data_IF_496952587124
#
_entry.id   IF_496952587124
#
_cell.length_a   1.000
_cell.length_b   1.000
_cell.length_c   1.000
_cell.angle_alpha   90.00
_cell.angle_beta   90.00
_cell.angle_gamma   90.00
#
_symmetry.space_group_name_H-M   'P 1'
#
loop_
_entity.id
_entity.type
_entity.pdbx_description
1 polymer ?
#
# COMPACT_ATOMS: atom_id res chain seq x y z
N UNK A 1 4.19 2.87 4.81
CA UNK A 1 2.63 3.34 5.33
C UNK A 1 2.66 4.97 5.77
N UNK A 2 1.80 6.17 5.36
CA UNK A 2 1.39 7.28 5.74
C UNK A 2 0.42 7.28 6.31
N UNK A 3 -0.18 8.21 6.93
CA UNK A 3 -1.18 8.55 7.65
C UNK A 3 -2.48 9.30 6.58
N UNK A 4 -2.72 8.22 5.90
CA UNK A 4 -3.86 7.76 4.79
C UNK A 4 -4.53 8.20 4.50
N UNK A 5 -5.67 8.16 6.25
CA UNK A 5 -7.47 7.65 6.24
C UNK A 5 -7.72 9.37 7.08
N UNK A 6 -8.30 10.20 6.32
CA UNK A 6 -8.49 11.92 6.70
C UNK A 6 -10.11 11.92 7.23
N UNK A 7 -10.11 12.61 7.96
CA UNK A 7 -11.78 13.14 8.09
C UNK A 7 -12.16 14.13 7.33
N UNK A 8 -13.08 14.55 6.48
CA UNK A 8 -13.33 15.44 6.33
C UNK A 8 -15.21 15.49 6.25
N UNK A 9 -15.39 17.24 6.30
CA UNK A 9 -17.14 17.33 6.48
C UNK A 9 -17.25 18.36 5.14
N UNK A 10 -18.47 17.98 4.94
CA UNK A 10 -19.46 18.14 4.00
C UNK A 10 -19.93 19.85 4.78
N UNK A 11 -20.57 20.58 3.85
CA UNK A 11 -20.76 22.28 3.64
C UNK A 11 -22.44 22.07 5.23
N UNK A 12 -22.68 21.18 4.97
CA UNK A 12 -23.94 20.61 5.94
C UNK A 12 -23.51 19.83 6.89
N UNK A 13 -22.57 19.83 6.96
CA UNK A 13 -21.74 18.77 8.54
C UNK A 13 -22.01 17.58 8.72
N UNK A 14 -22.02 16.54 7.19
CA UNK A 14 -21.70 15.40 7.21
C UNK A 14 -20.41 14.85 7.13
N UNK A 15 -20.33 13.84 8.23
CA UNK A 15 -18.51 13.84 8.19
C UNK A 15 -18.62 12.21 7.15
N UNK A 16 -17.31 12.88 6.51
CA UNK A 16 -16.97 11.47 5.56
C UNK A 16 -15.22 11.13 5.84
N UNK A 17 -15.60 9.88 5.73
CA UNK A 17 -13.87 9.16 5.54
C UNK A 17 -13.63 9.22 4.57
N UNK A 18 -12.22 9.74 3.93
CA UNK A 18 -11.10 9.78 2.63
C UNK A 18 -9.93 9.16 2.94
N UNK A 19 -10.05 7.41 2.38
CA UNK A 19 -8.57 7.13 2.75
C UNK A 19 -7.92 7.30 1.51
N UNK A 20 -6.36 8.22 1.35
CA UNK A 20 -5.95 8.81 0.23
C UNK A 20 -5.38 7.21 -0.37
N UNK A 21 -5.40 6.47 -1.63
CA UNK A 21 -5.13 5.48 -2.14
C UNK A 21 -3.66 6.02 -2.76
N UNK A 22 -3.92 6.29 -4.39
CA UNK A 22 -2.89 6.88 -5.25
C UNK A 22 -3.22 7.94 -5.69
N UNK A 23 -1.49 8.95 -6.23
CA UNK A 23 -1.64 10.11 -6.88
C UNK A 23 -1.97 10.02 -8.26
N UNK A 24 -2.92 10.34 -8.82
CA UNK A 24 -2.75 10.61 -10.06
C UNK A 24 -2.26 11.63 -11.10
N UNK A 25 -2.59 11.32 -12.69
CA UNK A 25 -1.51 12.56 -13.29
C UNK A 25 -2.22 13.79 -13.25
N UNK A 26 -2.93 14.08 -12.73
CA UNK A 26 -3.66 15.39 -12.48
C UNK A 26 -3.08 16.52 -11.00
N UNK A 27 -2.46 17.01 -11.25
CA UNK A 27 -2.14 18.01 -10.09
C UNK A 27 -2.85 17.72 -8.89
N UNK A 28 -2.02 17.16 -8.05
CA UNK A 28 -3.14 17.40 -6.84
C UNK A 28 -4.35 16.49 -6.54
N UNK A 29 -4.17 15.43 -7.52
CA UNK A 29 -5.71 14.72 -7.82
C UNK A 29 -5.25 13.10 -6.78
N UNK A 30 -6.00 12.75 -6.37
CA UNK A 30 -6.01 11.54 -5.48
C UNK A 30 -7.01 10.53 -5.68
N UNK A 31 -6.64 9.25 -6.47
CA UNK A 31 -8.10 8.10 -6.09
C UNK A 31 -8.25 7.76 -4.44
N UNK A 32 -9.36 7.88 -4.60
CA UNK A 32 -9.49 8.20 -3.15
C UNK A 32 -10.65 7.03 -2.88
N UNK A 33 -10.82 6.24 -1.49
CA UNK A 33 -11.93 5.19 -0.95
C UNK A 33 -12.40 6.10 0.12
N UNK A 34 -14.05 6.57 -0.37
CA UNK A 34 -14.49 7.34 0.50
C UNK A 34 -15.62 6.02 1.78
N UNK A 35 -15.73 7.09 2.48
CA UNK A 35 -16.64 5.95 3.59
C UNK A 35 -17.78 7.58 4.44
N UNK A 36 -19.06 7.23 4.51
CA UNK A 36 -20.06 6.46 3.21
C UNK A 36 -20.06 7.24 2.21
N UNK A 37 -19.61 6.27 1.15
CA UNK A 37 -19.87 6.48 -0.11
C UNK A 37 -20.89 7.29 -0.66
N UNK A 38 -22.20 6.36 -0.73
CA UNK A 38 -23.59 7.19 -0.99
C UNK A 38 -23.79 8.77 -0.91
N UNK A 39 -22.74 9.01 0.46
CA UNK A 39 -22.86 10.61 1.21
C UNK A 39 -22.56 11.56 0.02
N UNK A 40 -21.19 10.88 -0.66
CA UNK A 40 -20.37 12.03 -1.39
C UNK A 40 -21.13 12.04 -3.06
N UNK A 41 -21.55 12.88 -3.58
CA UNK A 41 -21.44 13.11 -4.82
C UNK A 41 -20.44 13.53 -5.53
N UNK A 42 -20.79 13.52 -7.15
CA UNK A 42 -19.50 14.53 -7.93
C UNK A 42 -20.02 16.03 -7.71
N UNK A 43 -18.77 17.01 -8.25
CA UNK A 43 -19.12 18.43 -8.03
C UNK A 43 -19.36 18.90 -6.27
N UNK A 44 -18.82 18.39 -5.49
CA UNK A 44 -18.83 18.60 -4.08
C UNK A 44 -17.69 19.13 -3.14
N UNK A 45 -17.73 20.15 -2.41
CA UNK A 45 -16.45 20.58 -1.65
C UNK A 45 -16.78 19.44 -0.28
N UNK A 46 -15.46 19.26 0.16
CA UNK A 46 -15.51 18.82 1.36
C UNK A 46 -14.23 19.07 2.37
N UNK A 47 -14.23 19.52 3.67
CA UNK A 47 -13.36 20.31 4.03
C UNK A 47 -12.83 19.27 5.44
N UNK A 48 -11.89 19.08 4.91
CA UNK A 48 -10.59 18.26 6.00
C UNK A 48 -10.14 19.38 7.07
N UNK A 49 -9.66 20.39 6.80
CA UNK A 49 -9.14 21.29 8.04
C UNK A 49 -9.30 22.79 7.32
N UNK A 50 -9.05 23.70 8.01
CA UNK A 50 -8.98 24.93 7.79
C UNK A 50 -8.01 25.42 6.62
N UNK A 51 -6.62 24.16 6.45
CA UNK A 51 -5.94 24.31 5.32
C UNK A 51 -5.98 23.67 4.30
N UNK A 52 -6.97 22.83 4.48
CA UNK A 52 -7.13 21.75 3.17
C UNK A 52 -8.88 21.45 3.11
N UNK A 53 -8.65 21.06 1.72
CA UNK A 53 -10.35 21.22 1.00
C UNK A 53 -10.17 20.00 -0.04
N UNK A 54 -11.37 19.34 -0.37
CA UNK A 54 -11.37 18.78 -1.71
C UNK A 54 -12.59 18.67 -2.37
N UNK A 55 -12.07 18.56 -3.88
CA UNK A 55 -13.26 18.61 -4.74
C UNK A 55 -13.22 17.30 -5.11
N UNK A 56 -14.60 17.21 -5.29
CA UNK A 56 -14.62 15.78 -6.00
C UNK A 56 -15.48 15.80 -7.11
N UNK A 57 -14.15 15.15 -7.93
CA UNK A 57 -14.13 15.10 -9.46
C UNK A 57 -15.01 14.44 -10.05
N UNK A 58 -15.47 12.56 -9.84
CA UNK A 58 -16.22 11.40 -10.82
C UNK A 58 -17.44 11.35 -9.92
N UNK A 59 -17.99 10.35 -10.15
CA UNK A 59 -19.00 9.47 -10.09
C UNK A 59 -18.21 8.29 -9.43
N UNK A 60 -19.27 7.93 -8.14
CA UNK A 60 -19.05 6.53 -7.91
C UNK A 60 -18.97 5.60 -8.39
N UNK A 61 -17.45 5.02 -8.51
CA UNK A 61 -17.19 3.40 -8.91
C UNK A 61 -16.40 3.14 -8.04
N UNK A 62 -17.41 1.60 -6.81
CA UNK A 62 -17.10 0.36 -6.02
C UNK A 62 -16.62 1.46 -4.75
N UNK A 63 -17.16 2.51 -4.57
CA UNK A 63 -16.90 3.47 -3.17
C UNK A 63 -15.96 4.35 -3.52
N UNK A 64 -14.90 4.16 -4.51
CA UNK A 64 -13.52 4.82 -4.77
C UNK A 64 -14.08 6.41 -5.40
N UNK A 65 -13.73 7.58 -5.52
CA UNK A 65 -13.36 9.03 -5.73
C UNK A 65 -12.31 9.34 -6.45
N UNK A 66 -12.19 10.30 -7.53
CA UNK A 66 -11.02 11.39 -7.20
C UNK A 66 -11.79 12.46 -6.94
N UNK A 67 -10.41 12.86 -5.64
CA UNK A 67 -10.71 14.13 -5.28
C UNK A 67 -9.28 14.38 -5.99
N UNK A 68 -9.77 16.07 -6.00
CA UNK A 68 -8.53 16.91 -5.84
C UNK A 68 -8.57 17.98 -4.35
N UNK A 69 -7.39 17.43 -4.14
CA UNK A 69 -7.09 18.40 -3.03
C UNK A 69 -6.52 20.21 -3.12
N UNK A 70 -6.95 20.81 -2.49
CA UNK A 70 -6.60 22.25 -2.59
C UNK A 70 -6.15 22.91 -1.16
N UNK A 71 -4.85 23.10 -0.48
CA UNK A 71 -4.32 23.23 0.39
C UNK A 71 -3.31 24.78 0.36
N UNK A 72 -3.27 24.89 1.92
CA UNK A 72 -2.65 26.26 1.79
C UNK A 72 -1.40 26.21 2.69
N UNK A 73 -1.06 25.24 2.59
CA UNK A 73 0.37 24.80 3.39
C UNK A 73 1.27 23.56 2.67
N UNK A 74 2.71 23.26 3.24
CA UNK A 74 2.89 21.74 2.66
C UNK A 74 1.91 20.93 2.79
N UNK A 75 1.68 20.08 1.49
CA UNK A 75 0.82 18.95 1.86
C UNK A 75 1.14 18.08 2.79
N UNK A 76 2.29 17.44 2.66
CA UNK A 76 3.17 16.17 3.75
C UNK A 76 2.69 16.73 5.35
N UNK A 77 3.29 17.87 5.42
CA UNK A 77 3.09 18.28 7.34
C UNK A 77 1.78 18.81 7.56
N UNK A 78 0.83 18.45 6.38
CA UNK A 78 -0.78 18.43 6.55
C UNK A 78 -1.40 17.44 6.82
N UNK A 79 -0.95 16.54 5.84
CA UNK A 79 -1.18 15.06 6.27
C UNK A 79 -0.82 14.45 7.52
N UNK A 80 0.52 14.65 7.80
CA UNK A 80 0.71 14.25 9.18
C UNK A 80 0.03 14.93 9.98
N UNK A 81 -0.14 15.97 10.08
CA UNK A 81 -1.43 16.71 10.94
C UNK A 81 -2.46 16.48 11.44
N UNK A 82 -3.34 15.89 10.23
CA UNK A 82 -4.56 15.67 10.29
C UNK A 82 -5.00 14.35 9.94
N UNK A 83 -3.94 13.04 9.73
CA UNK A 83 -4.71 11.91 9.00
C UNK A 83 -4.09 10.67 9.96
N UNK A 84 -4.21 9.97 10.02
CA UNK A 84 -4.89 8.76 10.61
C UNK A 84 -3.99 7.47 10.33
N UNK A 85 -3.33 6.65 10.96
CA UNK A 85 -3.22 5.46 10.38
C UNK A 85 -3.97 4.30 9.72
N UNK A 86 -4.21 3.99 8.31
CA UNK A 86 -5.45 3.59 8.27
C UNK A 86 -5.04 1.57 8.69
N UNK A 87 -5.12 1.24 9.99
CA UNK A 87 -5.24 0.39 10.62
C UNK A 87 -5.90 -1.05 9.90
N UNK A 88 -5.83 -2.11 9.45
CA UNK A 88 -6.55 -3.44 8.50
C UNK A 88 -7.92 -3.02 9.89
N UNK A 89 -8.93 -3.64 9.17
CA UNK A 89 -9.93 -3.80 9.45
C UNK A 89 -10.29 -4.89 11.05
N UNK A 90 -9.57 -5.85 10.94
CA UNK A 90 -9.16 -6.88 11.79
C UNK A 90 -8.77 -5.97 13.25
N UNK A 91 -8.45 -4.84 13.57
CA UNK A 91 -7.81 -4.04 14.72
C UNK A 91 -8.58 -3.04 14.68
N UNK A 92 -9.69 -3.56 15.81
CA UNK A 92 -11.37 -2.77 15.77
C UNK A 92 -11.09 -1.99 16.98
N UNK A 93 -10.23 -0.69 16.64
CA UNK A 93 -9.84 0.43 17.19
C UNK A 93 -9.49 1.61 16.59
N UNK A 94 -9.70 2.99 16.57
CA UNK A 94 -9.07 3.96 16.65
C UNK A 94 -7.72 3.87 16.66
N UNK A 95 -6.55 4.58 15.15
CA UNK A 95 -5.38 4.59 15.68
C UNK A 95 -4.77 5.36 16.54
N UNK A 96 -3.65 5.10 17.19
CA UNK A 96 -2.67 5.81 18.42
C UNK A 96 -1.80 6.29 17.84
N UNK A 97 -1.24 7.68 18.58
CA UNK A 97 0.14 8.20 18.05
C UNK A 97 1.35 6.82 18.24
N UNK A 98 1.14 6.28 18.71
CA UNK A 98 2.24 5.24 18.76
C UNK A 98 2.60 3.95 17.33
N UNK A 99 1.02 3.64 16.44
CA UNK A 99 0.75 3.02 15.58
C UNK A 99 1.48 3.43 14.68
N UNK A 100 1.87 5.01 14.49
CA UNK A 100 3.31 5.76 13.70
C UNK A 100 4.15 5.27 13.49
N UNK A 101 4.55 4.64 14.47
CA UNK A 101 5.86 3.83 14.49
C UNK A 101 5.58 2.25 14.60
N UNK A 102 4.60 1.25 15.55
CA UNK A 102 4.18 0.35 15.11
C UNK A 102 3.79 -0.41 13.97
N UNK A 103 3.25 0.51 13.48
CA UNK A 103 2.43 -0.21 11.91
C UNK A 103 3.72 0.20 10.87
N UNK A 104 4.68 -0.06 10.79
CA UNK A 104 5.80 0.27 9.87
C UNK A 104 7.21 -0.97 10.06
N UNK A 105 7.50 -1.16 9.24
CA UNK A 105 8.85 -1.92 9.16
C UNK A 105 9.46 -1.20 9.60
N UNK A 106 10.79 -1.86 10.24
CA UNK A 106 12.02 -1.68 10.78
C UNK A 106 12.60 -1.06 9.39
N UNK A 107 12.32 -1.76 8.15
CA UNK A 107 13.64 -1.13 6.93
C UNK A 107 12.26 -0.34 6.00
N UNK A 108 11.28 0.30 6.31
CA UNK A 108 10.47 0.91 5.50
C UNK A 108 11.47 2.50 4.97
N UNK A 109 11.59 2.45 3.37
CA UNK A 109 12.25 3.45 3.61
C UNK A 109 11.07 4.93 2.50
N UNK A 110 10.64 3.88 1.42
CA UNK A 110 9.75 4.84 0.51
C UNK A 110 8.56 5.10 1.21
N UNK A 111 8.04 6.24 1.23
CA UNK A 111 6.45 6.49 1.41
C UNK A 111 5.64 6.32 -0.08
N UNK A 112 4.59 6.05 0.55
CA UNK A 112 3.16 5.68 -0.60
C UNK A 112 2.01 4.42 -0.52
N UNK A 113 2.43 3.86 0.46
CA UNK A 113 1.91 2.44 0.64
C UNK A 113 0.58 2.88 2.08
N UNK A 114 -0.85 2.36 1.25
CA UNK A 114 -1.55 2.68 2.46
C UNK A 114 -1.75 1.37 3.65
N UNK A 115 -0.47 0.33 3.36
CA UNK A 115 -0.51 -0.79 4.33
C UNK A 115 0.13 -1.04 4.51
N UNK A 116 0.65 -1.73 6.38
CA UNK A 116 2.46 -2.11 6.20
C UNK A 116 2.41 -3.94 5.92
N UNK A 117 3.53 -3.96 5.77
CA UNK A 117 3.58 -5.54 5.15
C UNK A 117 3.95 -6.49 6.62
N UNK A 118 2.79 -7.05 6.83
CA UNK A 118 2.31 -7.31 8.56
C UNK A 118 3.44 -8.61 9.01
N UNK A 119 4.08 -9.39 7.60
CA UNK A 119 4.46 -10.62 8.20
C UNK A 119 6.50 -9.84 8.56
N UNK A 120 6.52 -8.64 8.04
CA UNK A 120 8.15 -7.73 8.23
C UNK A 120 7.66 -7.01 9.54
N UNK A 121 6.67 -7.06 10.05
CA UNK A 121 6.24 -5.93 11.29
C UNK A 121 6.92 -7.23 12.58
N UNK A 122 7.72 -8.08 12.25
CA UNK A 122 7.85 -9.36 13.60
C UNK A 122 9.38 -8.94 13.01
N UNK A 123 10.41 -8.20 12.02
CA UNK A 123 11.34 -7.75 12.40
C UNK A 123 11.97 -6.85 13.31
N UNK A 124 13.04 -6.81 14.11
CA UNK A 124 13.54 -5.93 14.94
C UNK A 124 15.08 -5.94 13.76
N UNK A 125 15.49 -4.32 14.45
CA UNK A 125 17.27 -4.47 14.25
C UNK A 125 17.87 -5.26 14.80
N UNK A 126 17.88 -5.65 15.35
CA UNK A 126 18.49 -6.60 16.21
C UNK A 126 18.62 -8.10 15.50
N UNK A 127 16.72 -8.18 15.38
CA UNK A 127 16.94 -9.53 14.68
C UNK A 127 18.07 -9.42 13.68
N UNK A 128 17.77 -8.13 12.48
CA UNK A 128 17.82 -8.58 11.42
C UNK A 128 19.82 -8.11 11.44
N UNK A 129 20.36 -7.71 12.21
CA UNK A 129 21.71 -7.47 12.47
C UNK A 129 22.13 -8.75 13.12
N UNK A 130 22.10 -9.60 14.22
CA UNK A 130 22.07 -11.05 14.22
C UNK A 130 22.26 -11.87 13.35
N UNK A 131 20.94 -11.85 12.02
CA UNK A 131 21.12 -12.65 11.24
C UNK A 131 21.99 -12.79 9.99
N UNK A 132 22.25 -11.35 9.89
CA UNK A 132 23.39 -10.81 9.19
C UNK A 132 24.68 -11.26 9.97
N UNK A 133 24.94 -11.28 10.73
CA UNK A 133 26.09 -11.78 11.88
C UNK A 133 26.43 -13.03 11.38
N UNK A 134 24.99 -13.95 11.06
CA UNK A 134 25.12 -15.41 10.59
C UNK A 134 25.30 -15.77 9.37
N UNK A 135 25.89 -14.78 8.51
CA UNK A 135 25.99 -14.78 6.75
C UNK A 135 24.69 -14.66 6.41
N UNK A 136 23.24 -14.42 6.71
CA UNK A 136 22.08 -14.17 6.00
C UNK A 136 22.08 -12.76 5.43
N UNK A 137 22.25 -13.22 4.57
CA UNK A 137 22.27 -11.80 2.82
C UNK A 137 20.37 -11.32 3.00
N UNK A 138 20.28 -10.01 3.19
CA UNK A 138 19.33 -9.48 3.05
C UNK A 138 19.41 -8.78 1.83
N UNK A 139 17.99 -8.53 0.84
CA UNK A 139 17.88 -7.84 -0.30
C UNK A 139 16.34 -7.45 0.12
N UNK A 140 15.93 -5.89 -0.63
CA UNK A 140 14.65 -5.72 -0.49
C UNK A 140 13.99 -4.96 -1.74
N UNK A 141 12.95 -5.13 -1.71
CA UNK A 141 12.02 -4.80 -3.00
C UNK A 141 10.50 -3.81 -1.81
N UNK A 142 10.21 -2.74 -3.68
CA UNK A 142 9.04 -1.81 -2.94
C UNK A 142 7.92 -2.39 -3.53
N UNK A 143 6.90 -2.39 -2.45
CA UNK A 143 5.72 -2.55 -3.05
C UNK A 143 4.33 -1.43 -2.41
N UNK A 144 3.84 -1.21 -3.42
CA UNK A 144 3.17 0.20 -3.29
C UNK A 144 1.97 -0.52 -2.81
N UNK A 145 1.05 -0.95 -1.69
CA UNK A 145 0.21 -1.77 -1.39
C UNK A 145 -0.80 -0.94 -1.50
N UNK A 146 -1.75 -1.13 -2.21
CA UNK A 146 -3.10 -0.82 -2.20
C UNK A 146 -4.61 -1.14 -1.09
N UNK A 147 -5.35 -0.64 -1.71
CA UNK A 147 -6.51 -1.10 -0.56
C UNK A 147 -6.84 -2.57 -1.25
N UNK A 148 -6.71 -3.08 -2.40
CA UNK A 148 -7.28 -4.76 -2.95
C UNK A 148 -6.91 -5.58 -1.69
N UNK A 149 -5.69 -5.03 -0.50
CA UNK A 149 -5.86 -6.38 0.87
C UNK A 149 -6.00 -6.31 1.54
N UNK A 150 -7.06 -5.17 1.83
CA UNK A 150 -8.17 -5.45 2.80
C UNK A 150 -9.67 -5.85 1.85
N UNK A 151 -9.50 -6.01 0.78
CA UNK A 151 -10.63 -6.17 0.13
C UNK A 151 -10.94 -8.12 0.38
N UNK A 152 -12.20 -8.36 0.87
CA UNK A 152 -12.08 -9.88 0.72
C UNK A 152 -12.87 -10.19 -0.87
N UNK A 153 -11.83 -11.36 -0.76
CA UNK A 153 -12.95 -12.21 -2.09
C UNK A 153 -14.29 -12.65 -1.84
N UNK A 154 -15.06 -12.15 -2.91
CA UNK A 154 -16.18 -11.61 -3.18
C UNK A 154 -16.66 -13.02 -4.70
N UNK A 155 -16.04 -13.46 -4.83
CA UNK A 155 -16.50 -14.36 -5.76
C UNK A 155 -16.53 -16.33 -5.53
N UNK A 156 -17.45 -16.75 -5.75
CA UNK A 156 -17.84 -18.25 -5.25
C UNK A 156 -16.71 -18.72 -5.97
N UNK A 157 -16.38 -18.87 -7.04
CA UNK A 157 -14.68 -19.34 -8.09
C UNK A 157 -13.80 -18.22 -7.74
N UNK A 158 -12.83 -18.80 -7.08
CA UNK A 158 -11.74 -17.92 -6.92
C UNK A 158 -10.27 -17.62 -7.80
N UNK A 159 -10.93 -18.38 -8.92
CA UNK A 159 -10.15 -18.42 -10.31
C UNK A 159 -10.79 -16.99 -10.91
N UNK A 160 -11.91 -16.21 -10.82
CA UNK A 160 -12.95 -15.16 -11.21
C UNK A 160 -12.61 -14.07 -10.50
N UNK A 161 -11.77 -14.18 -9.27
CA UNK A 161 -11.29 -12.91 -9.05
C UNK A 161 -10.17 -11.92 -9.33
N UNK A 162 -10.77 -11.16 -10.03
CA UNK A 162 -9.74 -9.88 -10.15
C UNK A 162 -9.06 -9.45 -9.28
N UNK A 163 -7.69 -9.94 -9.40
CA UNK A 163 -6.83 -9.17 -7.98
C UNK A 163 -6.72 -7.79 -8.29
N UNK A 164 -6.57 -6.36 -7.40
CA UNK A 164 -6.26 -5.60 -7.21
C UNK A 164 -4.62 -4.97 -7.98
N UNK A 165 -4.40 -4.24 -9.40
CA UNK A 165 -3.11 -4.02 -9.71
C UNK A 165 -2.19 -3.39 -8.47
N UNK A 166 -1.13 -3.51 -8.67
CA UNK A 166 -0.05 -2.75 -7.43
C UNK A 166 1.29 -3.00 -8.10
N UNK A 167 1.93 -1.58 -7.83
CA UNK A 167 2.84 -0.96 -8.16
C UNK A 167 4.16 -2.09 -7.45
N UNK A 168 4.85 -2.50 -8.27
CA UNK A 168 6.17 -3.16 -7.61
C UNK A 168 7.51 -2.63 -8.20
N UNK A 169 8.64 -2.02 -7.11
CA UNK A 169 9.96 -1.98 -8.28
C UNK A 169 11.07 -2.93 -7.32
N UNK A 170 11.75 -3.57 -8.27
CA UNK A 170 12.94 -4.78 -8.27
C UNK A 170 14.03 -3.78 -8.30
N UNK A 171 15.23 -3.47 -7.47
CA UNK A 171 16.46 -3.15 -8.20
C UNK A 171 17.42 -4.04 -8.79
N UNK A 172 18.29 -3.48 -9.24
CA UNK A 172 19.72 -4.61 -10.38
C UNK A 172 19.80 -5.37 -9.52
N UNK A 173 20.31 -4.89 -7.95
CA UNK A 173 21.08 -5.47 -6.73
C UNK A 173 20.07 -6.51 -6.52
N UNK A 174 19.00 -6.51 -6.15
CA UNK A 174 18.11 -7.93 -5.76
C UNK A 174 17.85 -8.49 -6.15
N UNK A 175 17.39 -8.14 -7.90
CA UNK A 175 17.71 -9.11 -9.02
C UNK A 175 18.94 -9.63 -8.92
N UNK A 176 19.95 -9.39 -9.28
CA UNK A 176 21.72 -10.37 -9.12
C UNK A 176 21.58 -11.17 -8.07
N UNK A 177 21.25 -10.27 -6.66
CA UNK A 177 21.20 -11.20 -5.42
C UNK A 177 20.40 -12.70 -5.63
N UNK A 178 19.25 -12.25 -6.37
CA UNK A 178 18.57 -13.64 -6.24
C UNK A 178 19.12 -14.30 -7.13
N UNK A 179 19.35 -14.15 -8.17
CA UNK A 179 19.47 -15.23 -9.22
C UNK A 179 20.98 -15.77 -8.87
N UNK A 180 21.75 -15.02 -8.36
CA UNK A 180 22.89 -15.67 -8.08
C UNK A 180 22.59 -16.83 -6.68
N UNK A 181 21.92 -16.48 -5.77
CA UNK A 181 21.37 -17.58 -4.85
C UNK A 181 20.90 -18.45 -5.71
N UNK A 182 19.52 -18.38 -6.33
CA UNK A 182 19.39 -19.81 -7.30
C UNK A 182 20.53 -20.71 -7.92
N UNK A 183 21.34 -19.39 -8.55
CA UNK A 183 22.16 -20.31 -9.54
C UNK A 183 23.60 -21.59 -8.53
N UNK A 184 23.40 -20.77 -7.48
CA UNK A 184 24.44 -21.59 -6.35
C UNK A 184 23.55 -22.86 -5.55
N UNK A 185 22.02 -22.75 -5.48
CA UNK A 185 21.54 -23.48 -5.07
C UNK A 185 21.26 -22.93 -3.45
N UNK A 186 20.68 -21.84 -2.97
CA UNK A 186 21.01 -21.37 -1.65
C UNK A 186 19.08 -21.02 -1.45
N UNK A 187 18.72 -21.13 -0.46
CA UNK A 187 17.74 -20.68 0.09
C UNK A 187 17.02 -19.67 -0.29
N UNK A 188 15.79 -19.04 -1.55
CA UNK A 188 15.52 -17.83 -0.98
C UNK A 188 14.33 -17.84 -0.22
N UNK A 189 13.89 -16.95 0.85
CA UNK A 189 13.18 -16.51 1.58
C UNK A 189 12.30 -15.60 1.76
N UNK A 190 11.38 -15.50 1.12
CA UNK A 190 10.68 -14.03 0.89
C UNK A 190 9.54 -13.91 1.97
N UNK A 191 9.73 -12.76 2.73
CA UNK A 191 8.88 -12.35 4.06
C UNK A 191 7.89 -11.94 3.57
N UNK A 192 6.77 -12.04 3.56
CA UNK A 192 5.65 -11.78 3.58
C UNK A 192 4.61 -11.90 1.67
N UNK A 193 3.41 -12.17 1.99
CA UNK A 193 2.39 -12.41 0.54
C UNK A 193 3.09 -11.20 -0.73
N UNK A 194 3.83 -10.13 -0.07
CA UNK A 194 3.64 -9.17 -0.84
C UNK A 194 5.00 -9.59 -1.63
N UNK A 195 6.09 -9.87 -0.93
CA UNK A 195 7.41 -10.10 -1.66
C UNK A 195 6.96 -11.08 -2.32
N UNK A 196 6.46 -12.58 -1.92
CA UNK A 196 6.23 -13.42 -2.67
C UNK A 196 5.75 -12.81 -4.45
N UNK A 197 4.47 -12.23 -4.04
CA UNK A 197 3.99 -11.65 -5.11
C UNK A 197 4.85 -11.00 -5.94
N UNK A 198 6.06 -10.31 -6.06
CA UNK A 198 6.56 -9.40 -6.72
C UNK A 198 7.54 -9.98 -7.02
N UNK A 199 8.06 -10.92 -6.15
CA UNK A 199 8.96 -12.07 -7.09
C UNK A 199 8.48 -12.83 -8.00
N UNK A 200 7.37 -13.67 -8.13
CA UNK A 200 6.89 -14.45 -9.07
C UNK A 200 6.45 -13.67 -10.00
N UNK A 201 6.32 -11.86 -10.27
CA UNK A 201 5.56 -11.08 -11.12
C UNK A 201 6.66 -10.60 -12.16
N UNK A 202 8.18 -10.67 -11.37
CA UNK A 202 9.01 -10.26 -11.98
C UNK A 202 10.12 -11.40 -12.53
N UNK A 203 9.24 -12.93 -12.48
CA UNK A 203 9.98 -14.25 -12.99
C UNK A 203 10.36 -14.06 -14.67
N UNK A 204 11.17 -14.09 -15.22
CA UNK A 204 11.09 -14.48 -16.66
C UNK A 204 12.37 -15.03 -17.05
N UNK A 205 11.86 -16.34 -17.69
CA UNK A 205 12.94 -16.97 -18.77
C UNK A 205 13.91 -17.58 -17.53
N UNK A 206 13.57 -18.00 -16.54
CA UNK A 206 14.39 -18.71 -15.53
C UNK A 206 15.36 -17.69 -14.52
N UNK A 207 14.52 -16.05 -14.77
CA UNK A 207 15.79 -15.18 -14.10
C UNK A 207 14.77 -13.99 -13.46
N UNK A 208 14.98 -13.74 -12.03
CA UNK A 208 14.53 -12.52 -11.77
C UNK A 208 14.92 -11.11 -12.64
N UNK A 209 14.20 -10.56 -13.45
CA UNK A 209 14.47 -9.06 -13.78
C UNK A 209 13.99 -8.25 -12.81
N UNK A 210 14.83 -7.07 -12.95
CA UNK A 210 14.63 -5.57 -12.08
C UNK A 210 13.78 -4.52 -12.99
N UNK A 211 13.16 -3.61 -12.52
CA UNK A 211 12.64 -2.61 -12.94
C UNK A 211 11.28 -2.35 -12.44
N UNK A 212 10.10 -1.66 -12.45
CA UNK A 212 9.07 -1.07 -12.33
C UNK A 212 7.88 -1.63 -13.19
N UNK A 213 7.44 -2.15 -12.72
CA UNK A 213 5.77 -2.54 -13.26
C UNK A 213 4.34 -2.53 -11.98
N UNK A 214 3.46 -2.45 -13.00
CA UNK A 214 1.93 -3.64 -12.03
C UNK A 214 1.93 -4.28 -12.10
N UNK A 215 1.83 -5.43 -10.46
CA UNK A 215 1.42 -6.61 -10.90
C UNK A 215 0.12 -6.79 -10.21
N UNK A 216 -0.82 -7.79 -11.06
CA UNK A 216 -2.11 -7.92 -10.24
C UNK A 216 -2.30 -9.80 -9.82
N UNK A 217 -1.04 -10.28 -10.30
CA UNK A 217 -0.97 -11.48 -9.84
C UNK A 217 -1.36 -12.01 -8.55
N UNK A 218 -2.54 -13.24 -8.60
CA UNK A 218 -3.61 -14.07 -7.78
C UNK A 218 -2.44 -15.44 -7.27
N UNK A 219 -2.22 -15.32 -6.66
CA UNK A 219 -1.43 -16.97 -5.96
C UNK A 219 -2.75 -17.41 -5.37
N UNK A 220 -3.17 -18.53 -5.89
CA UNK A 220 -3.97 -19.69 -4.78
C UNK A 220 -3.24 -20.98 -5.11
N UNK A 221 -4.48 -21.85 -4.25
CA UNK A 221 -3.99 -23.73 -4.55
C UNK A 221 -3.89 -23.91 -5.47
N UNK A 222 -2.83 -24.61 -6.09
CA UNK A 222 -2.15 -25.33 -7.48
C UNK A 222 -1.12 -24.30 -7.99
N UNK A 223 -0.92 -22.94 -7.30
CA UNK A 223 0.02 -22.00 -8.29
C UNK A 223 1.93 -22.81 -8.23
N UNK A 224 2.45 -23.08 -9.59
CA UNK A 224 3.54 -23.28 -9.36
C UNK A 224 4.50 -22.32 -9.25
N UNK A 225 5.24 -22.30 -8.39
CA UNK A 225 6.39 -21.14 -7.77
C UNK A 225 7.33 -21.41 -8.66
N UNK A 226 7.93 -20.47 -9.16
CA UNK A 226 9.31 -20.31 -9.61
C UNK A 226 10.97 -20.11 -8.98
#
# INVERSE_FOLDING_TARGET
VFPARLFARKENGTKIEVLLLNPLSEPDTWKCLVQPSKRLKEAQYITFSDNMKGWVYSEREEGMRKIRLEYSCDFWQEIERIGHIPLPPYINRPDEQSDRQRYQTVYARESGSVAAPTAGLHFSKDLIDSLKIKGVLFTELTLHVGIGTFRPVKTEDIREHNMHSECVEISPETAEAVNLAKSEGRRIIAVGTTSVRSLESFWQDGKLIYGNRWTDIFIYPGYHFN
#
